data_IF_582817854108
#
_entry.id   IF_582817854108
#
_cell.length_a   1.000
_cell.length_b   1.000
_cell.length_c   1.000
_cell.angle_alpha   90.00
_cell.angle_beta   90.00
_cell.angle_gamma   90.00
#
_symmetry.space_group_name_H-M   'P 1'
#
loop_
_entity.id
_entity.type
_entity.pdbx_description
1 polymer ?
#
# COMPACT_ATOMS: atom_id res chain seq x y z
N UNK A 1 0.93 -24.79 -3.63
CA UNK A 1 -0.02 -23.63 -5.35
C UNK A 1 -0.44 -22.62 -4.46
N UNK A 2 0.83 -21.41 -4.77
CA UNK A 2 0.37 -19.76 -4.43
C UNK A 2 -0.28 -18.99 -5.69
N UNK A 3 -2.05 -20.07 -5.50
CA UNK A 3 -2.78 -18.99 -6.54
C UNK A 3 -2.54 -17.69 -6.22
N UNK A 4 -2.11 -16.62 -7.31
CA UNK A 4 -2.08 -15.56 -7.92
C UNK A 4 -3.47 -15.45 -8.54
N UNK A 5 -4.57 -14.49 -7.85
CA UNK A 5 -5.93 -14.27 -7.69
C UNK A 5 -5.94 -13.50 -9.09
N UNK A 6 -6.29 -14.01 -10.22
CA UNK A 6 -6.93 -13.48 -11.59
C UNK A 6 -7.10 -12.07 -11.57
N UNK A 7 -7.22 -11.34 -12.56
CA UNK A 7 -6.95 -9.93 -12.27
C UNK A 7 -9.12 -9.69 -12.23
N UNK A 8 -9.94 -10.49 -13.24
CA UNK A 8 -10.94 -10.75 -13.30
C UNK A 8 -11.85 -10.65 -11.46
N UNK A 9 -11.12 -11.75 -11.04
CA UNK A 9 -11.22 -11.56 -9.74
C UNK A 9 -10.86 -10.74 -8.61
N UNK A 10 -10.16 -9.75 -8.82
CA UNK A 10 -9.87 -8.61 -7.81
C UNK A 10 -10.89 -7.64 -7.95
N UNK A 11 -11.07 -7.20 -6.92
CA UNK A 11 -11.35 -5.91 -6.59
C UNK A 11 -10.80 -4.62 -7.14
N UNK A 12 -11.51 -3.78 -7.87
CA UNK A 12 -11.32 -2.68 -8.41
C UNK A 12 -11.15 -1.80 -7.66
N UNK A 13 -9.88 -0.67 -7.42
CA UNK A 13 -9.59 0.37 -6.71
C UNK A 13 -8.98 1.66 -6.83
N UNK A 14 -9.49 2.77 -6.67
CA UNK A 14 -8.87 3.79 -7.12
C UNK A 14 -7.89 4.31 -6.48
N UNK A 15 -7.02 4.82 -6.74
CA UNK A 15 -5.90 5.69 -6.09
C UNK A 15 -6.34 7.10 -5.93
N UNK A 16 -6.46 7.66 -4.82
CA UNK A 16 -6.70 9.54 -4.99
C UNK A 16 -5.12 9.56 -4.03
N UNK A 17 -4.50 10.05 -4.87
CA UNK A 17 -3.07 10.54 -4.08
C UNK A 17 -3.20 11.26 -3.37
N UNK A 18 -2.58 10.46 -1.40
CA UNK A 18 -2.34 10.98 -0.20
C UNK A 18 -3.32 10.94 0.28
N UNK A 19 -5.10 10.85 -0.23
CA UNK A 19 -6.40 10.60 -0.02
C UNK A 19 -6.49 9.37 0.81
N UNK A 20 -6.97 8.55 -0.60
CA UNK A 20 -7.53 7.46 -0.35
C UNK A 20 -7.09 6.32 -1.26
N UNK A 21 -7.65 4.78 -1.03
CA UNK A 21 -7.06 3.51 -1.23
C UNK A 21 -8.51 2.55 -1.21
N UNK A 22 -8.91 2.81 -2.86
CA UNK A 22 -10.22 2.38 -2.34
C UNK A 22 -11.43 2.98 -1.10
N UNK A 23 -11.88 2.25 -0.58
CA UNK A 23 -12.91 2.55 0.93
C UNK A 23 -11.90 3.15 1.85
N UNK A 24 -10.26 2.97 2.15
CA UNK A 24 -9.57 3.11 3.11
C UNK A 24 -9.00 4.64 2.56
N UNK A 25 -8.87 5.04 3.84
CA UNK A 25 -8.68 6.83 3.90
C UNK A 25 -7.38 7.19 4.88
N UNK A 26 -6.31 7.75 4.69
CA UNK A 26 -5.19 7.79 5.47
C UNK A 26 -5.92 8.75 6.91
N UNK A 27 -5.65 8.30 8.20
CA UNK A 27 -5.64 9.25 9.08
C UNK A 27 -6.91 8.39 10.04
N UNK A 28 -7.52 7.60 9.06
CA UNK A 28 -8.65 6.52 10.00
C UNK A 28 -8.21 5.80 10.99
N UNK A 29 -8.71 5.68 11.82
CA UNK A 29 -8.21 4.65 13.33
C UNK A 29 -9.15 3.11 12.57
N UNK A 30 -8.05 2.54 13.39
CA UNK A 30 -8.64 0.78 13.25
C UNK A 30 -10.37 0.40 13.40
N UNK A 31 -11.02 1.32 14.05
CA UNK A 31 -12.28 1.15 14.17
C UNK A 31 -12.74 2.00 12.98
N UNK A 32 -12.50 2.62 11.92
CA UNK A 32 -13.03 3.30 10.73
C UNK A 32 -12.68 2.42 9.33
N UNK A 33 -10.95 1.99 10.21
CA UNK A 33 -10.66 1.04 8.75
C UNK A 33 -11.85 -0.53 8.45
N UNK A 34 -12.14 -0.86 9.91
CA UNK A 34 -12.82 -2.34 10.08
C UNK A 34 -14.59 -1.96 9.68
N UNK A 35 -15.09 -0.15 10.09
CA UNK A 35 -16.29 -0.14 9.25
C UNK A 35 -16.32 -0.24 7.74
N UNK A 36 -15.16 0.53 7.06
CA UNK A 36 -15.25 0.47 6.18
C UNK A 36 -15.03 -0.84 5.14
N UNK A 37 -14.07 -1.47 5.83
CA UNK A 37 -14.07 -2.65 5.72
C UNK A 37 -15.68 -3.78 5.30
N UNK A 38 -16.03 -3.42 6.70
CA UNK A 38 -17.10 -4.31 6.88
C UNK A 38 -18.26 -4.69 5.83
N UNK A 39 -18.55 -4.29 5.00
CA UNK A 39 -19.46 -4.07 3.92
C UNK A 39 -18.68 -5.56 2.70
N UNK A 40 -17.54 -5.70 2.98
CA UNK A 40 -16.89 -5.86 1.85
C UNK A 40 -16.37 -7.56 2.36
N UNK A 41 -15.62 -8.00 3.25
CA UNK A 41 -15.37 -9.03 4.41
C UNK A 41 -15.83 -9.01 6.07
N UNK A 42 -16.07 -10.51 6.04
CA UNK A 42 -16.63 -10.69 7.07
C UNK A 42 -15.61 -10.30 8.15
N UNK A 43 -14.09 -10.87 8.18
CA UNK A 43 -12.93 -10.50 9.19
C UNK A 43 -11.92 -9.39 8.82
N UNK A 44 -12.81 -8.14 8.75
CA UNK A 44 -11.90 -6.84 8.29
C UNK A 44 -11.02 -6.45 8.50
N UNK A 45 -10.19 -7.25 9.73
CA UNK A 45 -9.04 -7.05 10.46
C UNK A 45 -8.59 -7.98 11.27
N UNK A 46 -6.92 -8.29 11.89
CA UNK A 46 -6.60 -8.94 12.90
C UNK A 46 -5.65 -7.26 13.25
N UNK A 47 -5.30 -7.43 14.17
CA UNK A 47 -4.43 -6.06 14.90
C UNK A 47 -3.37 -6.95 15.53
N UNK A 48 -2.38 -6.18 15.24
CA UNK A 48 -0.84 -6.00 16.26
C UNK A 48 -0.91 -5.19 16.88
N UNK A 49 -0.91 -5.36 18.43
CA UNK A 49 -0.87 -4.08 19.27
C UNK A 49 0.56 -3.81 19.99
N UNK A 50 0.92 -3.18 19.58
CA UNK A 50 2.50 -2.70 21.07
C UNK A 50 2.07 -2.00 22.18
N UNK A 51 3.55 -2.05 22.55
CA UNK A 51 3.66 -0.89 24.15
C UNK A 51 4.06 0.86 23.42
N UNK A 52 3.23 1.52 23.67
CA UNK A 52 3.34 3.35 23.44
C UNK A 52 3.90 3.27 24.75
N UNK A 53 4.45 5.01 24.22
CA UNK A 53 5.21 5.88 25.67
C UNK A 53 3.70 5.80 26.57
N UNK A 54 3.96 5.90 28.17
CA UNK A 54 3.13 5.93 29.06
C UNK A 54 2.25 5.16 29.81
N UNK A 55 2.63 3.89 29.06
CA UNK A 55 2.42 2.25 29.65
C UNK A 55 0.70 2.36 28.99
N UNK A 56 0.71 2.56 27.60
CA UNK A 56 -0.18 2.80 26.88
C UNK A 56 -0.30 1.39 25.67
N UNK A 57 -1.05 0.96 25.08
CA UNK A 57 -0.85 -0.36 23.87
C UNK A 57 -1.69 0.60 23.19
N UNK A 58 -1.47 0.80 21.78
CA UNK A 58 -1.94 0.77 20.57
C UNK A 58 -1.49 -0.19 19.46
N UNK A 59 -2.85 -0.25 18.27
CA UNK A 59 -2.86 -0.50 17.21
C UNK A 59 -1.97 0.03 16.16
N UNK A 60 -0.80 -0.62 15.62
CA UNK A 60 0.22 -0.82 15.38
C UNK A 60 0.36 -1.08 13.99
N UNK A 61 0.01 -2.02 13.66
CA UNK A 61 -0.57 -2.87 12.17
C UNK A 61 -1.76 -3.32 12.43
N UNK A 62 -2.38 -3.55 11.12
CA UNK A 62 -3.68 -5.04 11.22
C UNK A 62 -3.58 -5.16 9.85
N UNK A 63 -3.93 -6.67 9.69
CA UNK A 63 -4.09 -7.23 8.54
C UNK A 63 -5.33 -7.34 8.23
N UNK A 64 -5.77 -7.29 6.81
CA UNK A 64 -7.39 -8.11 6.23
C UNK A 64 -6.65 -9.72 5.19
N UNK A 65 -6.86 -10.63 5.78
CA UNK A 65 -6.13 -11.48 5.08
C UNK A 65 -7.12 -12.02 3.80
N UNK A 66 -8.25 -12.04 3.85
CA UNK A 66 -9.22 -11.91 3.09
C UNK A 66 -9.21 -10.86 1.87
N UNK A 67 -8.45 -9.78 1.61
CA UNK A 67 -8.28 -8.81 0.89
C UNK A 67 -6.62 -8.75 0.13
N UNK A 68 -5.95 -9.61 1.08
CA UNK A 68 -4.76 -9.33 1.04
C UNK A 68 -4.36 -7.84 1.15
N UNK A 69 -4.49 -7.42 2.58
CA UNK A 69 -3.97 -6.05 3.00
C UNK A 69 -3.25 -5.74 4.19
N UNK A 70 -2.64 -5.13 4.24
CA UNK A 70 -1.35 -5.19 5.24
C UNK A 70 -1.43 -3.40 5.59
N UNK A 71 -2.19 -2.87 6.92
CA UNK A 71 -2.11 -1.64 7.50
C UNK A 71 -1.25 -1.60 8.55
N UNK A 72 -0.43 0.25 8.16
CA UNK A 72 0.57 0.39 9.40
C UNK A 72 -0.70 1.88 9.83
N UNK A 73 -0.31 1.80 10.97
CA UNK A 73 -0.68 2.68 11.75
C UNK A 73 0.24 3.72 13.04
N UNK A 74 0.38 5.35 13.18
CA UNK A 74 1.16 5.41 13.96
C UNK A 74 0.72 5.43 15.12
N UNK A 75 2.12 5.78 15.96
CA UNK A 75 1.78 5.85 17.55
C UNK A 75 0.50 6.53 17.77
N UNK A 76 -0.11 7.48 17.25
CA UNK A 76 -1.51 7.86 17.34
C UNK A 76 -2.67 7.36 17.04
N UNK A 77 -2.45 5.92 16.75
CA UNK A 77 -3.27 4.85 16.00
C UNK A 77 -4.18 5.59 14.95
N UNK A 78 -3.47 6.12 14.12
CA UNK A 78 -4.13 6.63 12.36
C UNK A 78 -3.05 5.90 11.30
N UNK A 79 -3.87 5.50 10.67
CA UNK A 79 -3.56 4.80 9.37
C UNK A 79 -2.66 5.44 8.63
N UNK A 80 -1.50 5.21 8.39
CA UNK A 80 -0.10 6.11 7.83
C UNK A 80 -0.01 5.11 7.04
N UNK A 81 -0.12 3.82 6.54
CA UNK A 81 -0.11 3.06 4.91
C UNK A 81 -0.40 2.15 5.02
N UNK A 82 -0.85 1.92 3.91
CA UNK A 82 -1.50 0.65 2.98
C UNK A 82 -0.97 -0.19 2.23
N UNK A 83 -0.56 -1.51 2.30
CA UNK A 83 0.49 -2.34 1.62
C UNK A 83 -1.00 -3.13 0.87
N UNK A 84 -0.76 -3.67 -0.34
CA UNK A 84 -1.32 -4.48 -1.04
C UNK A 84 -0.72 -5.77 -1.53
N UNK A 85 -1.37 -7.03 -1.48
CA UNK A 85 -0.48 -8.18 -1.44
C UNK A 85 -0.76 -8.18 -2.90
N UNK A 86 0.81 -8.35 -3.72
CA UNK A 86 0.68 -8.90 -4.87
C UNK A 86 -0.17 -10.16 -5.76
N UNK A 87 -0.65 -10.94 -4.79
CA UNK A 87 -1.30 -11.97 -4.92
C UNK A 87 -2.88 -12.29 -4.88
N UNK A 88 -2.99 -11.34 -3.40
CA UNK A 88 -4.52 -11.87 -3.39
C UNK A 88 -5.17 -10.11 -3.26
N UNK A 89 -4.46 -9.10 -2.97
CA UNK A 89 -4.58 -7.69 -3.14
C UNK A 89 -5.96 -7.58 -4.12
N UNK A 90 -6.72 -6.37 -3.79
CA UNK A 90 -7.40 -5.36 -4.74
C UNK A 90 -6.75 -4.77 -5.35
N UNK A 91 -6.82 -4.92 -6.82
CA UNK A 91 -6.29 -4.35 -7.98
C UNK A 91 -6.49 -2.49 -7.96
N UNK A 92 -5.50 -1.70 -7.25
CA UNK A 92 -5.69 -0.51 -7.06
C UNK A 92 -4.92 0.38 -8.86
N UNK A 93 -5.71 1.30 -8.88
CA UNK A 93 -5.10 2.19 -10.61
C UNK A 93 -5.28 3.39 -10.03
N UNK A 94 -4.34 3.89 -10.85
CA UNK A 94 -4.11 5.39 -10.75
C UNK A 94 -4.16 5.90 -12.17
N UNK A 95 -4.67 7.10 -12.41
CA UNK A 95 -4.43 6.94 -14.37
C UNK A 95 -4.64 6.29 -15.27
N UNK A 96 -5.54 5.09 -14.41
CA UNK A 96 -6.08 3.90 -15.52
C UNK A 96 -5.09 2.87 -15.56
N UNK A 97 -3.51 3.10 -14.91
CA UNK A 97 -2.46 2.03 -14.80
C UNK A 97 -3.48 1.29 -13.30
N UNK A 98 -2.95 -0.11 -13.84
CA UNK A 98 -2.71 -1.36 -12.45
C UNK A 98 -1.86 -1.39 -11.71
N UNK A 99 -1.72 -1.00 -10.31
CA UNK A 99 -0.55 -0.76 -9.59
C UNK A 99 0.19 -2.27 -8.93
N UNK A 100 -0.85 -2.94 -9.02
CA UNK A 100 -0.90 -4.28 -8.02
C UNK A 100 -0.60 -5.88 -8.63
N UNK A 101 -0.16 -6.23 -8.92
CA UNK A 101 0.37 -7.72 -9.28
C UNK A 101 0.84 -7.13 -10.92
N UNK A 102 1.41 -6.13 -11.16
CA UNK A 102 1.98 -5.91 -12.32
C UNK A 102 3.40 -6.04 -12.50
N UNK A 103 4.06 -6.51 -13.20
CA UNK A 103 5.58 -6.67 -13.95
C UNK A 103 5.90 -5.40 -13.12
N UNK A 104 7.02 -5.42 -12.12
CA UNK A 104 7.83 -4.11 -11.48
C UNK A 104 8.35 -3.65 -12.87
N UNK A 105 8.88 -3.79 -13.79
CA UNK A 105 9.51 -2.52 -14.86
C UNK A 105 8.42 -2.32 -15.67
N UNK A 106 7.09 -2.79 -16.13
CA UNK A 106 5.98 -2.35 -16.50
C UNK A 106 5.87 -0.69 -15.82
N UNK A 107 5.45 -1.28 -14.40
CA UNK A 107 5.20 -0.28 -13.59
C UNK A 107 5.74 1.32 -13.62
N UNK A 108 7.21 0.91 -13.26
CA UNK A 108 8.54 1.77 -13.41
C UNK A 108 8.31 2.30 -14.49
N UNK A 109 8.53 1.91 -15.79
CA UNK A 109 8.42 2.47 -17.14
C UNK A 109 7.29 3.51 -17.11
N UNK A 110 6.12 3.48 -16.51
CA UNK A 110 5.33 3.64 -16.73
C UNK A 110 4.80 5.24 -16.03
N UNK A 111 5.68 5.17 -14.55
CA UNK A 111 5.88 6.25 -13.84
C UNK A 111 6.97 7.32 -14.33
N UNK A 112 7.80 6.65 -15.29
CA UNK A 112 9.08 7.51 -16.08
C UNK A 112 7.91 8.49 -17.24
N UNK A 113 7.47 7.87 -17.93
CA UNK A 113 6.88 8.26 -18.78
C UNK A 113 5.58 9.57 -18.27
N UNK A 114 5.42 8.67 -16.93
CA UNK A 114 4.37 10.17 -15.98
C UNK A 114 4.96 11.54 -15.38
N UNK A 115 6.19 11.26 -15.55
CA UNK A 115 7.04 12.25 -14.66
C UNK A 115 7.22 13.54 -15.77
N UNK A 116 7.00 12.91 -17.56
CA UNK A 116 7.73 13.96 -18.18
C UNK A 116 6.52 14.50 -18.84
N UNK A 117 5.34 14.12 -18.63
CA UNK A 117 4.46 14.85 -19.18
C UNK A 117 3.52 15.10 -18.03
N UNK A 118 4.21 15.70 -16.60
CA UNK A 118 3.59 16.11 -15.72
C UNK A 118 4.08 17.22 -14.87
N UNK A 119 4.59 18.62 -14.44
CA UNK A 119 5.11 19.18 -13.77
C UNK A 119 4.91 18.70 -11.87
N UNK A 120 5.67 18.56 -11.64
CA UNK A 120 6.95 19.36 -11.38
C UNK A 120 8.23 18.79 -12.10
N UNK A 121 7.75 17.31 -12.86
CA UNK A 121 8.69 16.30 -13.62
C UNK A 121 9.32 15.89 -12.64
N UNK A 122 9.41 15.93 -11.33
CA UNK A 122 10.08 15.32 -10.05
C UNK A 122 9.17 14.13 -9.46
N UNK A 123 8.26 13.03 -10.13
CA UNK A 123 7.80 12.26 -10.12
C UNK A 123 8.15 10.95 -9.40
N UNK A 124 9.65 10.78 -10.10
CA UNK A 124 10.27 9.43 -10.09
C UNK A 124 11.27 9.42 -8.40
N UNK A 125 11.33 8.65 -7.56
CA UNK A 125 12.26 8.65 -6.70
C UNK A 125 12.77 6.85 -6.16
N UNK A 126 13.51 6.62 -5.67
CA UNK A 126 13.91 5.31 -5.23
C UNK A 126 14.12 5.39 -3.94
N UNK A 127 13.66 4.14 -3.15
CA UNK A 127 13.94 4.36 -1.51
C UNK A 127 14.91 2.90 -1.52
N UNK A 128 15.47 2.68 -0.39
CA UNK A 128 16.20 2.05 0.34
C UNK A 128 17.09 0.83 -0.99
N UNK A 129 16.27 0.05 -1.47
CA UNK A 129 16.75 -1.39 -2.23
C UNK A 129 16.93 -1.43 -3.94
N UNK A 130 16.58 0.22 -4.03
CA UNK A 130 16.49 0.85 -5.55
C UNK A 130 14.66 0.27 -5.58
N UNK A 131 13.61 0.23 -5.50
CA UNK A 131 12.58 0.57 -5.35
C UNK A 131 11.49 1.38 -6.13
N UNK A 132 10.91 1.74 -7.36
CA UNK A 132 10.47 2.73 -7.81
C UNK A 132 9.23 3.45 -7.17
N UNK A 133 9.41 4.44 -6.84
CA UNK A 133 8.18 5.37 -6.31
C UNK A 133 7.88 6.63 -7.00
N UNK A 134 6.50 7.16 -6.85
CA UNK A 134 6.21 8.18 -7.63
C UNK A 134 5.44 9.03 -5.96
N UNK A 135 6.22 10.06 -6.15
CA UNK A 135 6.13 10.95 -5.43
C UNK A 135 4.93 11.57 -5.14
N UNK A 136 3.98 11.84 -6.39
CA UNK A 136 2.63 12.34 -6.67
C UNK A 136 1.70 11.59 -6.29
N UNK A 137 1.70 10.96 -6.30
CA UNK A 137 0.73 9.33 -6.20
C UNK A 137 0.56 9.00 -4.47
N UNK A 138 1.68 9.20 -3.82
CA UNK A 138 2.40 8.38 -2.69
C UNK A 138 2.51 6.82 -2.27
N UNK A 139 3.12 6.71 -3.21
CA UNK A 139 3.53 4.98 -3.67
C UNK A 139 4.64 4.67 -3.70
N UNK A 140 5.28 3.64 -3.41
CA UNK A 140 6.48 2.67 -3.37
C UNK A 140 6.07 1.70 -4.20
N UNK A 141 6.50 1.14 -5.37
CA UNK A 141 6.55 -0.07 -5.79
C UNK A 141 7.19 -1.18 -5.74
N UNK A 142 7.31 -1.57 -4.19
CA UNK A 142 7.64 -2.87 -3.41
C UNK A 142 7.43 -4.35 -4.61
N UNK A 143 8.45 -5.25 -4.52
CA UNK A 143 7.94 -6.03 -5.65
C UNK A 143 7.98 -7.10 -5.00
N UNK A 144 6.96 -8.26 -4.64
CA UNK A 144 6.46 -9.87 -4.15
C UNK A 144 7.01 -10.71 -5.10
N UNK A 145 7.52 -11.67 -4.68
CA UNK A 145 7.65 -13.18 -5.41
C UNK A 145 6.58 -14.05 -5.17
N UNK A 146 5.75 -14.39 -5.94
CA UNK A 146 5.10 -15.25 -6.36
C UNK A 146 5.40 -16.32 -7.22
N UNK A 147 5.75 -17.77 -6.69
CA UNK A 147 6.03 -18.37 -7.39
C UNK A 147 7.62 -18.37 -8.53
N UNK A 148 7.18 -18.24 -9.33
CA UNK A 148 8.27 -18.03 -10.68
C UNK A 148 8.24 -16.81 -11.27
N UNK A 149 7.55 -15.45 -10.61
CA UNK A 149 7.22 -14.31 -11.12
C UNK A 149 7.35 -13.14 -9.72
N UNK A 150 7.68 -12.59 -10.25
CA UNK A 150 8.06 -11.21 -9.22
C UNK A 150 6.97 -10.12 -9.49
N UNK A 151 6.60 -10.11 -8.82
CA UNK A 151 4.89 -9.06 -9.44
C UNK A 151 5.38 -7.46 -8.15
N UNK A 152 4.56 -6.69 -8.62
CA UNK A 152 4.36 -5.39 -7.86
C UNK A 152 3.33 -5.77 -6.33
N UNK A 153 3.82 -5.40 -5.41
CA UNK A 153 3.46 -5.11 -3.93
C UNK A 153 3.27 -3.45 -3.77
N UNK A 154 2.83 -2.96 -4.32
CA UNK A 154 2.59 -1.49 -3.85
C UNK A 154 2.30 -1.23 -2.38
N UNK A 155 2.79 0.09 -1.76
CA UNK A 155 2.83 0.84 -0.48
C UNK A 155 2.55 2.03 -0.85
N UNK A 156 1.06 2.56 -0.21
CA UNK A 156 0.61 3.51 -0.38
C UNK A 156 0.59 4.57 0.89
N UNK A 157 1.07 5.83 0.81
CA UNK A 157 1.38 6.54 1.77
C UNK A 157 0.94 7.96 1.74
N UNK A 158 0.70 8.18 2.68
CA UNK A 158 -0.07 10.29 2.64
C UNK A 158 0.76 10.92 2.34
N UNK A 159 0.66 12.18 1.97
CA UNK A 159 1.60 13.20 1.62
C UNK A 159 3.34 13.83 2.36
N UNK A 160 3.22 13.64 3.56
CA UNK A 160 3.64 13.97 4.78
C UNK A 160 4.67 12.88 4.96
N UNK A 161 4.90 11.70 4.27
CA UNK A 161 5.47 10.35 4.24
C UNK A 161 6.67 10.53 3.25
N UNK A 162 6.20 11.19 1.98
CA UNK A 162 6.72 11.44 0.65
C UNK A 162 8.51 11.73 1.29
N UNK A 163 8.50 12.72 1.94
CA UNK A 163 9.94 13.21 2.35
C UNK A 163 10.91 12.06 2.72
N UNK A 164 10.71 11.02 3.73
CA UNK A 164 11.17 10.05 4.26
C UNK A 164 10.35 9.07 4.35
N UNK A 165 9.95 8.18 3.01
CA UNK A 165 8.91 7.05 3.12
C UNK A 165 9.49 6.10 4.28
N UNK A 166 10.55 5.32 4.10
CA UNK A 166 11.49 4.48 4.92
C UNK A 166 11.72 5.03 6.32
N UNK A 167 11.45 5.94 7.35
CA UNK A 167 11.38 6.06 8.41
C UNK A 167 10.22 6.64 8.77
N UNK A 168 9.01 6.73 7.74
CA UNK A 168 7.74 6.58 8.16
C UNK A 168 6.80 5.42 8.53
N UNK A 169 7.30 4.34 7.98
CA UNK A 169 6.89 2.87 7.77
C UNK A 169 8.12 1.76 8.42
N UNK A 170 7.59 0.95 9.40
CA UNK A 170 8.55 0.06 9.72
C UNK A 170 9.05 -0.45 8.80
N UNK A 171 9.98 -1.16 9.03
CA UNK A 171 11.08 -2.16 7.64
C UNK A 171 9.77 -3.07 7.31
N UNK A 172 9.25 -3.84 8.05
CA UNK A 172 8.38 -4.80 7.37
C UNK A 172 8.05 -4.65 5.96
N UNK A 173 7.33 -3.07 6.18
CA UNK A 173 6.40 -2.66 4.88
C UNK A 173 7.48 -3.02 3.69
N UNK A 174 8.70 -3.12 3.73
CA UNK A 174 9.34 -2.47 2.61
C UNK A 174 9.51 -3.96 2.04
N UNK A 175 9.75 -5.00 3.00
CA UNK A 175 10.80 -6.32 3.25
C UNK A 175 9.37 -7.23 2.52
N UNK A 176 9.23 -7.88 1.27
CA UNK A 176 8.86 -9.01 1.38
C UNK A 176 8.76 -10.38 2.40
N UNK A 177 7.88 -10.87 3.31
CA UNK A 177 8.13 -12.23 3.29
C UNK A 177 8.35 -13.38 2.43
#
# INVERSE_FOLDING_TARGET
MWDVLPESERRRWSLEPFQSVGPLRFGMRPADVTAALGGITRNPQHHTRAALPQDRYGTVKGECWGLGLTFYYGLDERLRGISVDASKGPQVFADGMALVGRVPSEVEQWIIDRSETREPFSELFYVKLGEPGSASLGVVVCAQRAADRLLTRPVFLPYEAMHAPTRFLPADAWTSP
#
